data_IF_592976303301
#
_entry.id   IF_592976303301
#
_cell.length_a   1.000
_cell.length_b   1.000
_cell.length_c   1.000
_cell.angle_alpha   90.00
_cell.angle_beta   90.00
_cell.angle_gamma   90.00
#
_symmetry.space_group_name_H-M   'P 1'
#
loop_
_entity.id
_entity.type
_entity.pdbx_description
1 polymer ?
#
# COMPACT_ATOMS: atom_id res chain seq x y z
N UNK A 1 -12.59 -20.87 36.92
CA UNK A 1 -12.81 -19.24 35.82
C UNK A 1 -11.46 -19.14 34.82
N UNK A 2 -11.43 -19.85 33.65
CA UNK A 2 -10.97 -19.88 32.64
C UNK A 2 -10.27 -18.56 31.96
N UNK A 3 -8.89 -17.99 31.66
CA UNK A 3 -8.64 -17.05 31.27
C UNK A 3 -9.18 -17.04 29.62
N UNK A 4 -9.81 -15.74 29.48
CA UNK A 4 -10.08 -16.32 27.79
C UNK A 4 -8.76 -15.71 27.31
N UNK A 5 -8.24 -16.62 26.17
CA UNK A 5 -7.00 -16.43 25.28
C UNK A 5 -7.33 -15.61 24.57
N UNK A 6 -7.60 -14.15 24.08
CA UNK A 6 -8.04 -13.66 22.74
C UNK A 6 -6.84 -13.92 22.02
N UNK A 7 -7.24 -14.52 21.31
CA UNK A 7 -6.30 -15.08 19.87
C UNK A 7 -6.27 -13.87 19.46
N UNK A 8 -4.77 -13.14 19.11
CA UNK A 8 -4.76 -12.30 18.54
C UNK A 8 -4.64 -12.67 17.20
N UNK A 9 -5.12 -12.39 15.96
CA UNK A 9 -4.47 -13.08 14.71
C UNK A 9 -3.24 -12.09 14.39
N UNK A 10 -2.32 -12.75 14.34
CA UNK A 10 -1.62 -12.26 14.02
C UNK A 10 -1.06 -11.76 12.43
N UNK A 11 -1.62 -10.80 12.58
CA UNK A 11 -1.43 -9.66 11.21
C UNK A 11 0.10 -9.59 10.90
N UNK A 12 0.44 -10.53 10.33
CA UNK A 12 1.87 -10.34 9.82
C UNK A 12 2.23 -9.42 8.84
N UNK A 13 2.29 -7.87 9.90
CA UNK A 13 2.66 -6.75 9.04
C UNK A 13 4.04 -6.47 9.12
N UNK A 14 4.63 -7.02 8.00
CA UNK A 14 5.68 -6.79 7.61
C UNK A 14 6.09 -5.16 6.27
N UNK A 15 7.28 -4.66 6.33
CA UNK A 15 7.37 -4.03 6.20
C UNK A 15 7.53 -3.86 4.62
N UNK A 16 7.26 -3.44 3.46
CA UNK A 16 7.14 -3.04 1.79
C UNK A 16 7.40 -1.98 1.26
N UNK A 17 7.85 -2.22 0.03
CA UNK A 17 8.06 -1.17 -1.04
C UNK A 17 6.84 -0.60 -1.39
N UNK A 18 6.69 0.90 -1.82
CA UNK A 18 5.71 1.41 -2.53
C UNK A 18 6.47 2.59 -3.83
N UNK A 19 5.61 2.57 -4.50
CA UNK A 19 5.77 3.92 -5.41
C UNK A 19 6.35 5.38 -4.48
N UNK A 20 7.57 5.87 -4.88
CA UNK A 20 7.48 7.14 -4.25
C UNK A 20 7.61 8.18 -5.46
N UNK A 21 7.02 7.86 -6.70
CA UNK A 21 6.78 8.88 -7.77
C UNK A 21 5.43 8.29 -8.49
N UNK A 22 4.90 9.12 -9.52
CA UNK A 22 4.13 8.47 -11.05
C UNK A 22 5.50 8.23 -11.89
N UNK A 23 5.31 7.60 -12.58
CA UNK A 23 5.79 7.23 -13.74
C UNK A 23 4.91 6.44 -14.95
N UNK A 24 5.50 7.37 -16.08
CA UNK A 24 4.88 7.04 -17.22
C UNK A 24 6.36 6.88 -18.22
N UNK A 25 5.93 5.42 -18.72
CA UNK A 25 7.18 4.46 -19.40
C UNK A 25 6.46 4.21 -21.17
N UNK A 26 7.38 4.52 -21.91
CA UNK A 26 6.83 4.00 -23.24
C UNK A 26 7.37 2.98 -23.56
N UNK A 27 6.80 2.19 -24.42
CA UNK A 27 7.53 0.88 -25.53
C UNK A 27 7.13 0.53 -26.82
N UNK A 28 7.56 0.72 -27.72
CA UNK A 28 6.91 0.22 -29.28
C UNK A 28 7.49 -1.28 -29.22
N UNK A 29 6.47 -2.02 -29.37
CA UNK A 29 6.61 -3.75 -29.55
C UNK A 29 6.22 -3.95 -31.27
N UNK A 30 6.54 -4.24 -32.08
CA UNK A 30 6.61 -4.52 -33.47
C UNK A 30 4.98 -3.45 -34.08
N UNK A 31 5.50 -2.73 -34.20
CA UNK A 31 5.33 -1.06 -33.94
C UNK A 31 3.91 -0.75 -33.53
N UNK A 32 3.03 -1.61 -32.29
CA UNK A 32 2.32 -0.98 -30.88
C UNK A 32 2.98 -0.20 -30.15
N UNK A 33 2.17 0.76 -30.05
CA UNK A 33 2.74 1.35 -28.63
C UNK A 33 2.32 1.28 -27.48
N UNK A 34 2.91 0.98 -26.22
CA UNK A 34 2.45 0.27 -24.96
C UNK A 34 3.17 1.67 -24.35
N UNK A 35 1.97 2.19 -23.47
CA UNK A 35 2.01 3.24 -22.97
C UNK A 35 1.74 2.65 -21.23
N UNK A 36 2.84 2.58 -20.12
CA UNK A 36 2.44 2.12 -18.68
C UNK A 36 2.44 2.92 -18.02
N UNK A 37 1.56 3.51 -16.97
CA UNK A 37 1.40 4.37 -16.16
C UNK A 37 1.50 3.83 -15.14
N UNK A 38 2.17 4.30 -13.71
CA UNK A 38 2.50 4.08 -12.98
C UNK A 38 2.20 4.51 -11.85
N UNK A 39 1.24 4.91 -10.34
CA UNK A 39 1.21 5.67 -9.32
C UNK A 39 1.30 4.94 -8.09
N UNK A 40 1.38 5.70 -6.75
CA UNK A 40 1.27 5.33 -5.42
C UNK A 40 -0.48 5.32 -5.24
N UNK A 41 -0.71 3.86 -4.97
CA UNK A 41 -2.79 4.32 -5.00
C UNK A 41 -3.01 3.25 -3.54
N UNK A 42 -2.62 4.15 -2.46
CA UNK A 42 -3.01 2.78 -1.16
C UNK A 42 -3.97 2.61 -1.02
N UNK A 43 -5.64 3.04 -1.46
CA UNK A 43 -6.27 2.21 -1.38
C UNK A 43 -7.50 1.89 -2.46
N UNK A 44 -8.01 0.91 -2.76
CA UNK A 44 -8.94 0.70 -3.72
C UNK A 44 -9.73 1.90 -4.66
N UNK A 45 -9.60 2.63 -3.90
CA UNK A 45 -10.73 3.88 -4.79
C UNK A 45 -9.48 5.10 -4.84
N UNK A 46 -8.20 5.04 -4.53
CA UNK A 46 -7.16 5.76 -5.64
C UNK A 46 -6.91 4.93 -6.55
N UNK A 47 -7.39 3.36 -6.42
CA UNK A 47 -6.60 2.62 -7.35
C UNK A 47 -7.73 3.45 -8.80
N UNK A 48 -9.08 3.02 -8.45
CA UNK A 48 -10.02 3.09 -9.47
C UNK A 48 -9.81 4.67 -9.65
N UNK A 49 -10.15 6.01 -9.27
CA UNK A 49 -9.81 7.18 -9.52
C UNK A 49 -8.43 7.12 -10.63
N UNK A 50 -7.50 6.45 -10.29
CA UNK A 50 -6.19 6.41 -11.10
C UNK A 50 -6.74 5.83 -13.02
N UNK A 51 -6.99 4.84 -12.28
CA UNK A 51 -7.95 4.15 -13.97
C UNK A 51 -8.32 5.33 -14.71
N UNK A 52 -9.74 5.45 -13.74
CA UNK A 52 -10.73 6.33 -14.71
C UNK A 52 -10.10 7.46 -15.16
N UNK A 53 -9.01 8.46 -14.20
CA UNK A 53 -8.14 9.60 -14.68
C UNK A 53 -7.57 9.04 -16.14
N UNK A 54 -6.65 7.79 -16.22
CA UNK A 54 -6.13 7.44 -17.43
C UNK A 54 -7.00 7.29 -18.87
N UNK A 55 -8.32 6.61 -18.32
CA UNK A 55 -9.27 6.31 -19.49
C UNK A 55 -9.60 8.09 -19.96
N UNK A 56 -9.56 9.03 -19.44
CA UNK A 56 -10.11 10.34 -19.67
C UNK A 56 -9.08 10.86 -20.58
N UNK A 57 -7.48 10.42 -19.76
CA UNK A 57 -6.46 11.37 -20.60
C UNK A 57 -6.17 10.41 -21.72
N UNK A 58 -6.50 9.08 -22.17
CA UNK A 58 -6.71 8.82 -23.31
C UNK A 58 -7.77 8.06 -23.77
N UNK A 59 -8.73 8.71 -23.93
CA UNK A 59 -10.36 8.10 -24.49
C UNK A 59 -10.40 7.56 -25.61
N UNK A 60 -9.01 8.04 -26.95
CA UNK A 60 -8.72 7.48 -28.57
C UNK A 60 -8.29 6.27 -28.12
N UNK A 61 -7.69 5.36 -27.36
CA UNK A 61 -6.84 4.01 -27.20
C UNK A 61 -8.31 3.05 -27.02
N UNK A 62 -8.08 1.54 -27.42
CA UNK A 62 -8.80 0.99 -27.73
C UNK A 62 -8.85 0.20 -26.37
N UNK A 63 -7.78 -0.29 -25.52
CA UNK A 63 -7.15 -0.59 -24.20
C UNK A 63 -6.93 0.15 -23.68
N UNK A 64 -7.12 0.06 -22.67
CA UNK A 64 -6.65 0.98 -21.19
C UNK A 64 -6.35 -0.13 -20.14
N UNK A 65 -5.58 -1.18 -19.65
CA UNK A 65 -5.44 -2.66 -19.42
C UNK A 65 -4.89 -2.41 -18.18
N UNK A 66 -5.40 -2.58 -17.27
CA UNK A 66 -4.73 -2.28 -15.53
C UNK A 66 -4.74 -3.28 -15.12
N UNK A 67 -4.09 -3.38 -13.99
CA UNK A 67 -3.81 -4.67 -12.49
C UNK A 67 -3.30 -3.23 -10.98
N UNK A 68 -3.83 -3.65 -10.21
CA UNK A 68 -3.67 -2.92 -9.03
C UNK A 68 -2.95 -4.06 -7.59
N UNK A 69 -1.96 -3.79 -6.33
CA UNK A 69 -2.04 -3.97 -5.91
C UNK A 69 -2.12 -2.83 -4.64
N UNK A 70 -3.67 -2.65 -3.98
CA UNK A 70 -4.15 -1.70 -3.21
C UNK A 70 -3.79 -1.94 -1.90
N UNK A 71 -2.86 -1.24 -1.18
CA UNK A 71 -2.42 -1.81 0.21
C UNK A 71 -1.03 -2.55 0.44
N UNK A 72 -0.81 -2.92 1.09
CA UNK A 72 -0.39 -4.34 1.75
C UNK A 72 0.02 -5.16 0.67
N UNK A 73 1.12 -5.78 0.32
CA UNK A 73 1.59 -7.44 -0.67
C UNK A 73 0.75 -8.95 -0.08
N UNK A 74 0.44 -9.59 -0.48
CA UNK A 74 0.10 -10.61 0.36
C UNK A 74 -1.77 -10.89 0.36
N UNK A 75 -2.05 -9.89 0.79
CA UNK A 75 -3.53 -9.98 0.78
C UNK A 75 -4.36 -9.85 -0.60
N UNK A 76 -5.45 -10.78 -0.75
CA UNK A 76 -5.99 -11.47 -1.99
C UNK A 76 -7.13 -10.39 -2.15
N UNK A 77 -7.45 -10.05 -1.31
CA UNK A 77 -8.71 -8.98 -1.38
C UNK A 77 -8.56 -7.31 -1.83
N UNK A 78 -6.93 -6.86 -1.88
CA UNK A 78 -6.43 -5.58 -2.33
C UNK A 78 -6.16 -5.79 -3.89
N UNK A 79 -6.16 -7.02 -4.57
CA UNK A 79 -5.90 -7.45 -6.06
C UNK A 79 -6.72 -7.21 -6.59
N UNK A 80 -6.40 -6.46 -7.85
CA UNK A 80 -7.34 -6.67 -8.69
C UNK A 80 -6.65 -6.26 -10.38
N UNK A 81 -7.32 -7.12 -11.32
CA UNK A 81 -7.33 -6.02 -13.36
C UNK A 81 -8.39 -6.34 -14.45
N UNK A 82 -8.16 -5.61 -15.19
CA UNK A 82 -8.84 -5.94 -16.56
C UNK A 82 -8.04 -6.28 -17.71
N UNK A 83 -8.03 -6.78 -18.36
CA UNK A 83 -7.88 -7.10 -19.92
C UNK A 83 -8.73 -6.12 -21.01
N UNK A 84 -9.75 -4.95 -20.33
CA UNK A 84 -9.91 -4.03 -20.51
C UNK A 84 -10.32 -4.33 -22.20
N UNK A 85 -10.85 -5.08 -23.03
CA UNK A 85 -11.46 -5.78 -24.36
C UNK A 85 -10.13 -6.39 -25.39
N UNK A 86 -8.89 -6.58 -24.31
CA UNK A 86 -8.12 -7.46 -24.75
C UNK A 86 -8.27 -8.72 -24.80
N UNK A 87 -7.88 -10.04 -25.54
CA UNK A 87 -8.51 -11.84 -25.29
C UNK A 87 -8.43 -12.41 -23.54
N UNK A 88 -8.91 -12.58 -23.20
CA UNK A 88 -9.08 -12.60 -21.74
C UNK A 88 -7.76 -13.21 -21.46
N UNK A 89 -7.02 -12.98 -20.52
CA UNK A 89 -6.03 -13.07 -19.63
C UNK A 89 -4.71 -12.95 -20.06
N UNK A 90 -4.87 -11.98 -21.63
CA UNK A 90 -3.50 -11.74 -21.94
C UNK A 90 -2.61 -10.59 -21.64
N UNK A 91 -3.41 -9.57 -20.80
CA UNK A 91 -2.81 -8.07 -20.27
C UNK A 91 -3.15 -8.09 -19.07
N UNK A 92 -3.85 -7.89 -18.20
CA UNK A 92 -4.36 -7.72 -17.10
C UNK A 92 -3.91 -8.21 -16.24
N UNK A 93 -4.04 -9.78 -16.42
CA UNK A 93 -3.63 -11.05 -15.82
C UNK A 93 -2.17 -11.30 -16.01
N UNK A 94 -1.65 -10.86 -16.81
CA UNK A 94 0.05 -10.88 -16.79
C UNK A 94 0.61 -9.71 -16.21
N UNK A 95 0.40 -8.59 -16.51
CA UNK A 95 0.48 -7.13 -15.29
C UNK A 95 0.65 -7.46 -14.07
N UNK A 96 -0.82 -8.15 -13.79
CA UNK A 96 -1.09 -8.41 -12.53
C UNK A 96 0.19 -9.59 -11.39
N UNK A 97 0.54 -10.14 -12.25
CA UNK A 97 1.85 -11.45 -12.20
C UNK A 97 2.67 -10.73 -12.05
N UNK A 98 3.13 -9.86 -12.87
CA UNK A 98 4.39 -9.10 -12.37
C UNK A 98 4.16 -8.26 -11.44
N UNK A 99 2.90 -7.22 -10.91
CA UNK A 99 3.03 -6.65 -9.61
C UNK A 99 3.07 -7.37 -8.70
N UNK A 100 2.70 -8.52 -8.49
CA UNK A 100 2.48 -9.43 -7.04
C UNK A 100 3.80 -9.70 -7.01
N UNK A 101 4.68 -10.39 -8.10
CA UNK A 101 6.37 -10.61 -8.18
C UNK A 101 7.23 -9.61 -7.51
N UNK A 102 6.94 -8.34 -8.08
CA UNK A 102 7.65 -7.27 -7.38
C UNK A 102 7.43 -7.35 -6.13
N UNK A 103 6.59 -7.68 -5.31
CA UNK A 103 6.58 -7.44 -3.97
C UNK A 103 6.24 -6.00 -3.48
N UNK A 104 6.11 -5.10 -4.43
CA UNK A 104 5.12 -4.13 -4.09
C UNK A 104 4.10 -3.66 -3.75
N UNK A 105 3.43 -2.79 -2.98
CA UNK A 105 2.34 -2.56 -2.41
C UNK A 105 1.61 -1.32 -2.69
N UNK A 106 0.15 -0.83 -2.69
CA UNK A 106 0.09 0.39 -2.97
C UNK A 106 -0.05 0.86 -4.25
N UNK A 107 -0.04 0.19 -5.12
CA UNK A 107 1.04 0.38 -6.60
C UNK A 107 -0.34 0.18 -7.40
N UNK A 108 -0.62 0.88 -8.24
CA UNK A 108 -1.87 0.64 -9.19
C UNK A 108 -0.55 0.84 -10.90
N UNK A 109 -0.88 0.22 -11.76
CA UNK A 109 -0.29 0.06 -13.38
C UNK A 109 -1.83 0.19 -14.51
N UNK A 110 -1.38 1.24 -15.08
CA UNK A 110 -2.23 0.88 -16.62
C UNK A 110 -1.71 1.00 -17.64
N UNK A 111 -1.97 0.18 -18.81
CA UNK A 111 -1.13 -0.07 -19.89
C UNK A 111 -1.94 0.42 -21.01
N UNK A 112 -1.69 1.79 -21.40
CA UNK A 112 -2.49 1.90 -22.58
C UNK A 112 -1.93 1.45 -23.97
N UNK A 113 -2.77 0.79 -24.94
CA UNK A 113 -2.03 0.13 -26.07
C UNK A 113 -2.51 1.02 -27.47
N UNK A 114 -1.40 1.06 -28.22
CA UNK A 114 -1.95 1.44 -29.88
C UNK A 114 -1.53 0.50 -30.69
N UNK A 115 -2.66 0.11 -31.50
CA UNK A 115 -1.51 -0.96 -31.83
C UNK A 115 -1.68 -0.69 -33.66
N UNK A 116 -0.15 -1.10 -34.01
CA UNK A 116 0.74 -0.66 -34.61
C UNK A 116 0.39 -1.58 -36.54
N UNK A 117 -1.01 -2.13 -36.35
CA UNK A 117 -1.19 -2.82 -37.77
C UNK A 117 -0.62 -4.54 -37.51
N UNK A 118 0.51 -4.54 -36.91
CA UNK A 118 1.27 -5.94 -36.67
C UNK A 118 0.41 -6.78 -36.00
N UNK A 119 -0.54 -7.91 -35.76
CA UNK A 119 -0.98 -8.41 -34.44
C UNK A 119 -0.16 -9.45 -33.68
N UNK A 120 0.05 -9.22 -32.43
CA UNK A 120 1.19 -10.04 -31.85
C UNK A 120 0.67 -11.35 -31.19
N UNK A 121 -0.49 -11.56 -31.85
CA UNK A 121 -0.95 -12.75 -30.74
C UNK A 121 -1.47 -13.11 -29.35
N UNK A 122 -1.68 -14.26 -29.25
CA UNK A 122 -2.20 -14.05 -27.32
C UNK A 122 -0.62 -14.27 -26.74
N UNK A 123 -0.05 -15.10 -26.57
CA UNK A 123 0.89 -15.16 -26.55
C UNK A 123 2.56 -14.10 -26.38
N UNK A 124 1.87 -13.32 -27.83
CA UNK A 124 2.82 -11.91 -28.00
C UNK A 124 1.99 -10.52 -26.79
N UNK A 125 1.34 -10.70 -26.45
CA UNK A 125 0.44 -9.68 -25.96
C UNK A 125 0.72 -9.93 -24.39
N UNK A 126 0.97 -11.00 -23.73
CA UNK A 126 1.20 -11.56 -22.85
C UNK A 126 2.41 -11.51 -22.15
N UNK A 127 3.42 -11.46 -23.48
CA UNK A 127 4.68 -11.20 -23.24
C UNK A 127 4.58 -9.52 -23.29
N UNK A 128 4.50 -8.64 -24.31
CA UNK A 128 4.25 -7.22 -24.15
C UNK A 128 3.78 -6.82 -22.69
N UNK A 129 2.65 -6.76 -22.73
CA UNK A 129 2.13 -6.26 -21.54
C UNK A 129 2.85 -6.58 -20.13
N UNK A 130 3.34 -7.83 -19.64
CA UNK A 130 4.30 -8.38 -18.83
C UNK A 130 5.76 -7.59 -18.94
N UNK A 131 6.29 -7.52 -19.97
CA UNK A 131 7.19 -6.97 -20.30
C UNK A 131 7.68 -5.61 -20.43
N UNK A 132 6.55 -4.54 -21.17
CA UNK A 132 6.49 -3.55 -20.72
C UNK A 132 6.65 -3.00 -19.20
N UNK A 133 5.30 -3.57 -18.36
CA UNK A 133 5.11 -3.40 -16.99
C UNK A 133 6.62 -3.55 -16.21
N UNK A 134 7.42 -4.50 -16.71
CA UNK A 134 8.64 -5.29 -16.04
C UNK A 134 9.51 -3.97 -16.11
N UNK A 135 10.32 -3.64 -17.12
CA UNK A 135 10.86 -2.26 -17.70
C UNK A 135 10.11 -1.08 -17.34
N UNK A 136 9.20 -0.64 -17.21
CA UNK A 136 8.50 0.20 -16.35
C UNK A 136 9.05 0.07 -15.07
N UNK A 137 8.39 -0.99 -14.03
CA UNK A 137 9.30 -1.04 -12.77
C UNK A 137 10.72 -1.27 -12.50
N UNK A 138 11.15 -1.82 -13.29
CA UNK A 138 12.69 -1.09 -13.53
C UNK A 138 13.72 0.30 -13.28
N UNK A 139 12.53 1.25 -13.67
CA UNK A 139 12.37 2.50 -13.91
C UNK A 139 12.22 3.35 -12.40
N UNK A 140 10.89 3.01 -11.75
CA UNK A 140 10.68 3.08 -10.70
C UNK A 140 11.56 3.67 -9.61
N UNK A 141 11.08 4.77 -9.10
CA UNK A 141 11.30 5.40 -7.45
C UNK A 141 10.43 4.24 -6.66
N UNK A 142 11.15 3.66 -5.67
CA UNK A 142 10.37 3.14 -4.92
C UNK A 142 10.59 3.55 -3.17
N UNK A 143 10.19 3.82 -1.96
CA UNK A 143 10.60 3.97 -0.82
C UNK A 143 9.64 2.64 0.25
N UNK A 144 10.65 2.58 1.33
CA UNK A 144 10.34 1.57 2.21
C UNK A 144 8.71 2.54 2.86
N UNK A 145 8.09 1.05 3.50
CA UNK A 145 6.57 1.70 4.18
C UNK A 145 6.68 0.71 5.24
N UNK A 146 6.67 1.55 6.28
CA UNK A 146 6.28 0.66 7.54
C UNK A 146 5.40 0.75 7.88
N UNK A 147 4.78 -0.44 8.13
CA UNK A 147 3.25 -0.45 8.88
C UNK A 147 3.23 0.13 10.14
N UNK A 148 2.14 1.41 10.14
CA UNK A 148 2.02 1.52 11.27
C UNK A 148 0.71 0.72 12.38
N UNK A 149 0.81 0.97 14.02
CA UNK A 149 -0.31 1.04 14.95
C UNK A 149 -0.46 1.81 15.37
N UNK A 150 -1.88 2.18 16.18
CA UNK A 150 -2.27 3.08 17.03
C UNK A 150 -2.52 2.63 18.03
N UNK A 151 -1.97 2.85 19.44
CA UNK A 151 -2.35 3.16 20.38
C UNK A 151 -3.27 4.28 20.61
N UNK A 152 -4.35 3.75 21.79
CA UNK A 152 -5.10 4.27 22.63
C UNK A 152 -5.03 4.27 23.87
N UNK A 153 -5.28 5.09 24.63
CA UNK A 153 -5.15 5.23 26.23
C UNK A 153 -5.36 6.34 26.96
N UNK A 154 -5.60 6.48 27.73
CA UNK A 154 -5.74 7.62 28.74
C UNK A 154 -4.36 8.04 29.62
N UNK A 155 -4.12 9.76 30.22
CA UNK A 155 -3.93 9.59 31.49
C UNK A 155 -4.25 10.71 32.29
N UNK A 156 -3.56 10.88 33.39
CA UNK A 156 -3.52 12.15 34.26
C UNK A 156 -2.15 13.12 33.33
N UNK A 157 -3.21 14.48 33.37
CA UNK A 157 -2.34 15.94 33.00
C UNK A 157 -0.49 15.87 33.76
N UNK A 158 -0.17 15.51 35.36
CA UNK A 158 0.83 15.03 35.69
C UNK A 158 1.88 14.39 34.90
N UNK A 159 1.42 12.98 34.01
CA UNK A 159 2.09 12.05 33.67
C UNK A 159 2.17 12.71 31.97
N UNK A 160 1.50 13.57 31.38
CA UNK A 160 1.93 13.92 30.19
C UNK A 160 3.06 14.13 29.32
N UNK A 161 3.80 15.17 30.08
CA UNK A 161 4.89 15.53 29.84
C UNK A 161 6.20 14.05 29.33
N UNK A 162 6.36 13.08 30.73
CA UNK A 162 6.95 12.62 30.93
C UNK A 162 6.91 11.28 29.65
N UNK A 163 5.36 11.04 29.55
CA UNK A 163 5.11 9.68 28.76
C UNK A 163 5.40 10.17 27.25
N UNK A 164 5.34 11.76 26.76
CA UNK A 164 5.76 11.75 25.38
C UNK A 164 6.92 12.13 25.79
N UNK A 165 7.73 12.56 25.99
CA UNK A 165 9.03 12.53 26.23
C UNK A 165 9.38 11.60 26.24
N UNK A 166 9.01 10.42 27.30
CA UNK A 166 9.81 8.81 27.16
C UNK A 166 9.65 8.16 25.17
N UNK A 167 8.09 8.52 24.82
CA UNK A 167 8.10 7.91 23.84
C UNK A 167 8.38 8.24 22.45
N UNK A 168 9.22 9.67 21.84
CA UNK A 168 10.18 10.46 21.34
C UNK A 168 11.46 10.01 21.35
N UNK A 169 12.08 9.92 22.60
CA UNK A 169 13.07 9.26 22.82
C UNK A 169 13.40 7.30 22.74
N UNK A 170 12.42 7.10 22.89
CA UNK A 170 12.79 5.37 22.52
C UNK A 170 11.93 4.70 21.66
N UNK A 171 10.64 5.35 20.88
CA UNK A 171 10.59 4.80 19.93
C UNK A 171 10.50 5.73 18.99
N UNK A 172 9.91 4.89 17.31
CA UNK A 172 9.49 5.68 16.16
C UNK A 172 8.39 6.42 15.73
N UNK A 173 7.79 7.51 16.31
CA UNK A 173 6.47 7.95 16.36
C UNK A 173 6.31 8.53 15.11
N UNK A 174 5.30 8.00 14.80
CA UNK A 174 4.29 8.59 13.27
C UNK A 174 3.50 9.73 13.38
N UNK A 175 2.95 9.76 14.74
CA UNK A 175 1.96 11.10 15.14
C UNK A 175 1.45 10.95 16.45
N UNK A 176 1.44 11.84 17.68
CA UNK A 176 0.43 11.72 18.35
C UNK A 176 -0.73 12.56 18.37
N UNK A 177 -1.98 12.59 18.74
CA UNK A 177 -2.88 12.96 19.12
C UNK A 177 -3.53 12.97 20.20
N UNK A 178 -3.76 14.13 20.79
CA UNK A 178 -4.13 14.19 22.50
C UNK A 178 -5.63 14.81 22.38
N UNK A 179 -6.47 14.64 23.44
CA UNK A 179 -7.57 15.45 23.52
C UNK A 179 -8.17 15.49 24.86
N UNK A 180 -7.87 16.71 25.24
CA UNK A 180 -7.85 17.15 26.74
C UNK A 180 -9.27 17.64 26.99
N UNK A 181 -9.29 16.52 28.14
CA UNK A 181 -11.06 16.90 29.24
C UNK A 181 -10.26 16.73 30.62
N UNK A 182 -11.20 15.82 31.49
CA UNK A 182 -11.47 15.36 32.51
C UNK A 182 -9.87 14.47 32.76
N UNK A 183 -9.12 14.09 32.17
CA UNK A 183 -8.09 13.27 31.64
C UNK A 183 -7.43 13.77 30.19
N UNK A 184 -6.19 13.43 29.55
CA UNK A 184 -5.41 13.08 28.73
C UNK A 184 -5.96 12.29 27.79
N UNK A 185 -6.86 11.57 26.74
CA UNK A 185 -6.67 11.00 26.10
C UNK A 185 -5.91 10.97 24.71
N UNK A 186 -4.76 9.95 24.65
CA UNK A 186 -3.85 9.68 23.32
C UNK A 186 -4.53 8.95 22.29
N UNK A 187 -3.68 9.17 20.94
CA UNK A 187 -3.90 8.65 20.06
C UNK A 187 -2.56 8.54 19.55
N UNK A 188 -1.52 7.34 19.51
CA UNK A 188 -0.30 7.26 19.07
C UNK A 188 0.04 6.09 17.92
N UNK A 189 0.34 6.93 17.29
CA UNK A 189 0.81 6.15 15.99
C UNK A 189 1.98 6.44 15.99
N UNK A 190 2.44 4.64 15.50
CA UNK A 190 4.09 4.40 15.71
C UNK A 190 4.18 3.13 15.02
N UNK A 191 5.82 2.80 14.59
CA UNK A 191 5.95 1.69 14.19
C UNK A 191 5.25 0.30 15.16
N UNK A 192 4.93 -0.52 14.14
CA UNK A 192 3.84 -1.75 14.47
C UNK A 192 4.68 -2.56 15.20
N UNK A 193 5.87 -2.66 15.22
CA UNK A 193 6.75 -3.74 15.71
C UNK A 193 7.42 -3.39 16.69
N UNK A 194 7.32 -1.90 17.15
CA UNK A 194 7.36 -1.72 18.32
C UNK A 194 6.36 -1.67 19.38
N UNK A 195 4.72 -1.46 19.00
CA UNK A 195 3.20 -0.92 19.50
C UNK A 195 3.43 -1.79 21.12
N UNK A 196 3.93 -3.66 21.06
CA UNK A 196 4.08 -4.40 22.13
C UNK A 196 4.91 -4.04 23.47
N UNK A 197 6.16 -3.43 22.80
CA UNK A 197 6.95 -2.81 23.63
C UNK A 197 6.69 -1.49 24.21
N UNK A 198 6.27 -1.05 23.55
CA UNK A 198 5.92 0.72 24.05
C UNK A 198 4.51 0.83 24.75
N UNK A 199 3.60 -0.01 24.57
CA UNK A 199 2.34 -0.82 25.66
C UNK A 199 2.79 -0.94 27.08
N UNK A 200 3.97 -1.89 26.97
CA UNK A 200 4.45 -2.51 28.29
C UNK A 200 5.38 -1.47 28.76
N UNK A 201 6.32 -0.90 28.36
CA UNK A 201 6.81 0.70 28.86
C UNK A 201 6.24 1.51 29.43
N UNK A 202 5.45 2.11 28.32
CA UNK A 202 4.65 3.12 29.57
C UNK A 202 3.50 2.50 30.92
N UNK A 203 3.41 1.53 30.70
CA UNK A 203 2.65 0.74 31.94
C UNK A 203 3.86 0.47 33.06
N UNK A 204 4.65 0.36 32.74
CA UNK A 204 5.33 0.33 33.84
C UNK A 204 6.51 1.51 34.58
N UNK A 205 6.34 2.65 33.37
CA UNK A 205 6.63 4.07 33.64
C UNK A 205 5.66 4.77 34.85
N UNK A 206 4.94 3.96 34.22
CA UNK A 206 3.22 5.35 34.87
C UNK A 206 2.72 4.23 36.30
N UNK A 207 3.80 3.01 36.59
CA UNK A 207 3.35 2.68 37.73
C UNK A 207 2.07 1.67 37.49
N UNK A 208 2.05 0.99 36.64
CA UNK A 208 0.49 0.64 36.01
C UNK A 208 -0.53 1.48 36.29
N UNK A 209 -0.56 2.80 36.23
CA UNK A 209 -1.61 3.47 35.90
C UNK A 209 -2.15 4.05 34.53
N UNK A 210 -1.36 3.86 33.77
CA UNK A 210 -1.68 4.09 32.04
C UNK A 210 -1.61 2.34 31.12
N UNK A 211 -2.65 2.14 30.50
CA UNK A 211 -2.88 1.21 30.29
C UNK A 211 -3.12 1.76 28.37
N UNK A 212 -2.11 1.39 27.45
CA UNK A 212 -2.18 1.71 26.33
C UNK A 212 -2.65 0.51 25.43
N UNK A 213 -3.98 0.49 24.67
CA UNK A 213 -4.59 -0.58 23.68
C UNK A 213 -4.45 -0.28 22.46
N UNK A 214 -4.27 -1.47 21.86
CA UNK A 214 -4.55 -1.33 20.41
C UNK A 214 -5.95 -0.87 19.47
N UNK A 215 -6.13 0.42 18.90
CA UNK A 215 -6.91 0.76 18.38
C UNK A 215 -6.72 -0.14 16.89
N UNK A 216 -8.35 -0.70 16.48
CA UNK A 216 -8.66 -0.93 15.73
C UNK A 216 -9.03 -0.46 14.47
#
# INVERSE_FOLDING_TARGET
MLPFVFKVHNICMSEYYIPSETLKFHEEIKKSTFIVHIAHTPTLDDAKAFIKKINEDYPDARHNCWAHVAGQPGGSHVYGFSDDGEPNGTAGKPMLNVLTGSGLGEITAVTTRYFGGIKLGTGGLVRAYGGSLNNALAQLQTSLKIPALTLAGVSDYALQGVIEQYLHSHFTILSIEKDYGAVVSWQISLDHRQAQQARQEIFDLSNGVVELTIKE
#
